data_IF_984669757694
#
_entry.id   IF_984669757694
#
_cell.length_a   1.000
_cell.length_b   1.000
_cell.length_c   1.000
_cell.angle_alpha   90.00
_cell.angle_beta   90.00
_cell.angle_gamma   90.00
#
_symmetry.space_group_name_H-M   'P 1'
#
loop_
_entity.id
_entity.type
_entity.pdbx_description
1 polymer ?
#
# COMPACT_ATOMS: atom_id res chain seq x y z
N UNK A 1 -0.51 -19.79 52.18
CA UNK A 1 0.35 -20.45 51.35
C UNK A 1 -0.39 -20.63 49.55
N UNK A 2 -0.52 -19.41 48.79
CA UNK A 2 -1.37 -18.99 47.79
C UNK A 2 -0.43 -20.71 46.39
N UNK A 3 -1.07 -21.18 46.28
CA UNK A 3 -1.01 -22.20 45.15
C UNK A 3 -0.85 -21.32 43.54
N UNK A 4 0.48 -20.93 43.02
CA UNK A 4 0.30 -20.58 42.02
C UNK A 4 0.24 -21.56 40.82
N UNK A 5 -0.94 -22.02 40.62
CA UNK A 5 -1.01 -22.89 39.49
C UNK A 5 -0.78 -22.59 38.54
N UNK A 6 0.69 -22.64 37.85
CA UNK A 6 1.01 -22.53 36.25
C UNK A 6 0.34 -23.46 35.53
N UNK A 7 -0.78 -22.46 34.93
CA UNK A 7 -1.41 -23.50 33.86
C UNK A 7 -0.80 -24.04 32.47
N UNK A 8 -0.19 -24.73 32.83
CA UNK A 8 0.42 -25.31 31.10
C UNK A 8 -0.14 -24.81 30.39
N UNK A 9 -0.03 -24.09 29.33
CA UNK A 9 -0.63 -23.49 27.97
C UNK A 9 -0.30 -24.91 26.89
N UNK A 10 -1.18 -25.81 26.72
CA UNK A 10 -1.21 -26.75 26.09
C UNK A 10 -1.16 -26.37 24.70
N UNK A 11 -0.80 -24.95 23.87
CA UNK A 11 -1.17 -25.41 22.83
C UNK A 11 -2.60 -25.41 22.11
N UNK A 12 -3.78 -25.99 22.52
CA UNK A 12 -4.66 -26.15 22.04
C UNK A 12 -5.98 -24.52 22.40
N UNK A 13 -6.17 -24.30 21.22
CA UNK A 13 -7.12 -23.36 21.40
C UNK A 13 -8.98 -23.70 20.60
N UNK A 14 -9.66 -23.82 21.89
CA UNK A 14 -10.89 -24.04 21.77
C UNK A 14 -11.58 -23.17 20.13
N UNK A 15 -12.51 -23.49 19.16
CA UNK A 15 -12.68 -23.34 18.47
C UNK A 15 -14.13 -23.16 18.33
N UNK A 16 -14.96 -21.80 18.01
CA UNK A 16 -16.62 -22.33 18.12
C UNK A 16 -16.97 -20.99 16.82
N UNK A 17 -17.28 -21.80 16.07
CA UNK A 17 -17.49 -21.80 14.56
C UNK A 17 -18.73 -21.92 14.04
N UNK A 18 -19.58 -20.32 13.69
CA UNK A 18 -20.97 -20.01 13.47
C UNK A 18 -20.84 -20.18 11.92
N UNK A 19 -22.17 -21.06 11.11
CA UNK A 19 -22.26 -20.82 10.09
C UNK A 19 -24.33 -20.89 9.92
N UNK A 20 -24.72 -19.40 8.98
CA UNK A 20 -25.88 -19.58 9.02
C UNK A 20 -26.84 -19.87 10.81
N UNK A 21 -27.47 -21.00 11.23
CA UNK A 21 -27.98 -20.93 12.40
C UNK A 21 -26.90 -22.15 12.79
N UNK A 22 -26.18 -22.81 12.26
CA UNK A 22 -25.32 -23.82 12.53
C UNK A 22 -24.33 -23.54 13.67
N UNK A 23 -23.87 -24.32 14.61
CA UNK A 23 -22.89 -23.41 15.39
C UNK A 23 -21.72 -24.97 15.70
N UNK A 24 -20.95 -25.29 15.53
CA UNK A 24 -19.77 -26.51 15.66
C UNK A 24 -18.81 -25.80 16.40
N UNK A 25 -18.24 -26.71 17.71
CA UNK A 25 -16.80 -26.50 18.59
C UNK A 25 -16.54 -27.85 18.08
N UNK A 26 -15.00 -27.06 18.22
CA UNK A 26 -13.94 -28.54 17.90
C UNK A 26 -12.71 -27.40 18.82
N UNK A 27 -11.52 -28.70 18.43
CA UNK A 27 -10.46 -27.87 19.18
C UNK A 27 -8.96 -27.86 17.81
N UNK A 28 -7.82 -27.09 17.48
CA UNK A 28 -7.18 -26.65 16.93
C UNK A 28 -6.19 -26.85 18.08
N UNK A 29 -4.86 -27.72 17.03
CA UNK A 29 -3.36 -27.29 17.77
C UNK A 29 -2.85 -25.76 17.79
N UNK A 30 -2.34 -25.21 17.90
CA UNK A 30 -1.87 -23.28 17.22
C UNK A 30 -0.44 -24.00 17.29
N UNK A 31 0.09 -24.98 17.92
CA UNK A 31 1.66 -25.10 17.54
C UNK A 31 2.14 -25.82 16.18
N UNK A 32 0.77 -26.37 15.75
CA UNK A 32 1.01 -27.26 14.22
C UNK A 32 0.58 -26.08 13.39
N UNK A 33 1.78 -26.25 12.38
CA UNK A 33 1.12 -25.05 11.17
C UNK A 33 0.16 -25.87 10.63
N UNK A 34 -0.98 -25.02 10.27
CA UNK A 34 -2.08 -24.84 9.29
C UNK A 34 -2.31 -23.81 8.42
N UNK A 35 -2.69 -24.25 7.32
CA UNK A 35 -2.32 -23.56 5.95
C UNK A 35 -4.11 -22.63 6.36
N UNK A 36 -4.17 -21.43 4.80
CA UNK A 36 -5.72 -20.70 5.50
C UNK A 36 -6.85 -22.01 4.77
N UNK A 37 -5.83 -22.63 3.18
CA UNK A 37 -6.82 -23.34 2.54
C UNK A 37 -6.98 -24.78 3.16
N UNK A 38 -6.10 -25.50 3.96
CA UNK A 38 -6.63 -26.19 4.60
C UNK A 38 -7.52 -26.35 5.96
N UNK A 39 -7.65 -24.96 6.76
CA UNK A 39 -8.12 -24.43 7.26
C UNK A 39 -9.83 -24.47 7.12
N UNK A 40 -9.92 -24.05 5.82
CA UNK A 40 -11.09 -23.51 5.42
C UNK A 40 -11.45 -24.86 4.46
N UNK A 41 -10.84 -25.86 4.30
CA UNK A 41 -11.52 -26.58 3.92
C UNK A 41 -11.61 -28.41 5.26
N UNK A 42 -11.42 -27.84 6.53
CA UNK A 42 -11.56 -28.17 7.84
C UNK A 42 -13.02 -27.48 8.09
N UNK A 43 -13.14 -26.40 8.09
CA UNK A 43 -14.40 -25.56 8.09
C UNK A 43 -15.65 -25.97 7.42
N UNK A 44 -15.29 -26.73 6.21
CA UNK A 44 -16.18 -26.76 5.40
C UNK A 44 -16.71 -28.43 5.61
N UNK A 45 -15.80 -29.12 6.17
CA UNK A 45 -16.17 -30.20 6.27
C UNK A 45 -16.79 -30.74 7.36
N UNK A 46 -16.45 -29.70 8.44
CA UNK A 46 -17.41 -29.55 10.04
C UNK A 46 -18.82 -29.14 9.72
N UNK A 47 -19.05 -28.35 8.68
CA UNK A 47 -20.30 -27.50 8.71
C UNK A 47 -21.39 -28.16 7.49
N UNK A 48 -20.50 -29.32 7.01
CA UNK A 48 -21.21 -30.16 6.01
C UNK A 48 -21.35 -29.07 4.53
N UNK A 49 -20.44 -27.86 4.10
CA UNK A 49 -20.07 -26.60 3.65
C UNK A 49 -19.84 -28.01 2.44
N UNK A 50 -19.91 -27.74 0.91
CA UNK A 50 -19.21 -28.45 -0.23
C UNK A 50 -17.95 -27.43 0.33
N UNK A 51 -16.65 -28.65 -0.41
CA UNK A 51 -15.11 -28.12 -0.42
C UNK A 51 -15.23 -27.24 -1.41
N UNK A 52 -15.38 -26.24 -2.14
CA UNK A 52 -15.80 -25.25 -2.78
C UNK A 52 -15.15 -23.86 -2.83
N UNK A 53 -15.00 -23.92 -1.34
CA UNK A 53 -14.44 -22.75 -0.46
C UNK A 53 -14.97 -21.37 -0.69
N UNK A 54 -16.40 -21.75 -1.17
CA UNK A 54 -17.37 -20.56 -1.47
C UNK A 54 -17.82 -19.93 -0.52
N UNK A 55 -17.09 -19.57 0.89
CA UNK A 55 -17.44 -18.66 1.76
C UNK A 55 -15.76 -17.81 2.25
N UNK A 56 -16.56 -16.95 2.91
CA UNK A 56 -16.15 -15.76 3.65
C UNK A 56 -15.52 -16.54 5.32
N UNK A 57 -14.50 -16.08 5.18
CA UNK A 57 -14.10 -16.91 7.18
C UNK A 57 -13.61 -15.47 8.28
N UNK A 58 -14.59 -15.40 9.17
CA UNK A 58 -13.94 -13.94 9.97
C UNK A 58 -14.61 -14.59 11.49
N UNK A 59 -13.22 -13.69 12.20
CA UNK A 59 -12.78 -13.98 13.47
C UNK A 59 -13.46 -12.78 14.69
N UNK A 60 -13.65 -12.90 15.53
CA UNK A 60 -13.68 -11.84 16.08
C UNK A 60 -12.75 -11.65 17.43
N UNK A 61 -11.66 -10.51 17.23
CA UNK A 61 -10.53 -10.49 17.69
C UNK A 61 -10.57 -10.08 19.19
N UNK A 62 -10.50 -10.75 20.40
CA UNK A 62 -10.86 -11.00 21.66
C UNK A 62 -10.41 -9.75 22.60
N UNK A 63 -8.94 -8.37 21.85
CA UNK A 63 -8.66 -7.29 22.54
C UNK A 63 -10.15 -6.15 22.15
N UNK A 64 -10.41 -6.21 21.11
CA UNK A 64 -11.12 -4.95 20.74
C UNK A 64 -12.50 -5.51 20.76
N UNK A 65 -12.76 -6.91 20.06
CA UNK A 65 -14.41 -7.06 19.75
C UNK A 65 -14.28 -7.52 18.13
N UNK A 66 -13.46 -6.77 17.49
CA UNK A 66 -13.82 -6.73 16.11
C UNK A 66 -13.77 -7.73 14.92
N UNK A 67 -14.49 -7.59 14.37
CA UNK A 67 -14.80 -8.84 13.24
C UNK A 67 -14.07 -8.60 12.12
N UNK A 68 -12.17 -9.26 12.02
CA UNK A 68 -11.70 -9.51 11.31
C UNK A 68 -11.37 -10.52 10.35
N UNK A 69 -11.27 -10.43 8.95
CA UNK A 69 -11.23 -11.37 7.78
C UNK A 69 -10.25 -12.39 8.16
N UNK A 70 -10.33 -13.45 7.78
CA UNK A 70 -9.46 -14.86 7.65
C UNK A 70 -9.38 -15.39 6.35
N UNK A 71 -8.41 -14.41 5.65
CA UNK A 71 -8.44 -14.45 4.10
C UNK A 71 -6.91 -15.09 3.54
N UNK A 72 -6.48 -15.59 4.51
CA UNK A 72 -4.75 -15.56 4.22
C UNK A 72 -3.92 -16.40 5.56
N UNK A 73 -2.90 -16.87 5.22
CA UNK A 73 -2.25 -17.75 6.53
C UNK A 73 -1.48 -16.60 7.39
N UNK A 74 -1.18 -15.67 7.47
CA UNK A 74 -0.87 -14.67 8.66
C UNK A 74 -2.11 -14.18 8.92
N UNK A 75 -3.34 -13.96 8.96
CA UNK A 75 -4.68 -13.70 9.47
C UNK A 75 -4.67 -14.83 10.11
N UNK A 76 -4.91 -16.09 9.43
CA UNK A 76 -5.21 -17.36 10.94
C UNK A 76 -4.35 -17.59 11.78
N UNK A 77 -3.22 -17.31 11.26
CA UNK A 77 -1.94 -17.41 12.82
C UNK A 77 -2.27 -15.98 13.69
N UNK A 78 -2.48 -14.88 13.21
CA UNK A 78 -2.63 -14.18 14.12
C UNK A 78 -4.15 -13.83 14.73
N UNK A 79 -5.45 -14.71 14.33
CA UNK A 79 -6.40 -15.32 14.82
C UNK A 79 -6.36 -16.32 16.08
N UNK A 80 -5.71 -17.48 15.77
CA UNK A 80 -4.98 -18.44 16.36
C UNK A 80 -4.15 -17.89 17.91
N UNK A 81 -2.88 -16.84 17.57
CA UNK A 81 -2.54 -16.45 18.71
C UNK A 81 -3.00 -15.45 19.42
N UNK A 82 -4.10 -14.52 18.63
CA UNK A 82 -4.50 -14.05 19.71
C UNK A 82 -6.37 -14.40 20.57
N UNK A 83 -6.48 -15.58 19.77
CA UNK A 83 -7.42 -15.79 20.41
C UNK A 83 -7.57 -17.20 21.61
N UNK A 84 -7.46 -16.40 23.11
CA UNK A 84 -6.73 -17.42 24.17
C UNK A 84 -8.06 -16.88 25.18
N UNK A 85 -8.88 -18.24 25.69
CA UNK A 85 -8.80 -19.88 25.25
C UNK A 85 -9.60 -19.91 23.80
N UNK A 86 -10.12 -18.88 23.14
CA UNK A 86 -11.42 -19.47 22.42
C UNK A 86 -11.43 -18.30 21.41
N UNK A 87 -10.94 -19.09 19.81
CA UNK A 87 -11.51 -18.43 18.89
C UNK A 87 -12.71 -18.62 18.15
N UNK A 88 -13.47 -17.37 18.01
CA UNK A 88 -15.08 -16.92 17.61
C UNK A 88 -15.16 -16.82 15.92
N UNK A 89 -15.31 -17.96 15.45
CA UNK A 89 -15.23 -17.85 13.83
C UNK A 89 -16.91 -17.28 13.68
N UNK A 90 -17.36 -16.84 12.35
CA UNK A 90 -18.32 -16.25 11.20
C UNK A 90 -17.76 -17.06 9.62
N UNK A 91 -18.95 -17.46 9.46
CA UNK A 91 -18.46 -18.04 8.17
C UNK A 91 -19.94 -17.64 7.27
N UNK A 92 -19.32 -16.42 5.81
CA UNK A 92 -20.74 -16.26 5.39
C UNK A 92 -20.37 -17.10 3.72
N UNK A 93 -21.54 -17.37 3.19
CA UNK A 93 -21.70 -17.67 1.65
C UNK A 93 -21.04 -16.58 1.05
N UNK A 94 -20.62 -16.93 -0.46
CA UNK A 94 -19.75 -16.11 -0.93
C UNK A 94 -20.90 -16.04 -2.42
N UNK A 95 -21.50 -14.62 -2.09
CA UNK A 95 -22.79 -14.48 -3.02
C UNK A 95 -24.37 -14.27 -2.69
N UNK A 96 -24.20 -14.68 -1.33
CA UNK A 96 -25.30 -14.17 -0.09
C UNK A 96 -24.87 -12.66 -0.86
N UNK A 97 -26.33 -11.96 -0.59
CA UNK A 97 -26.27 -10.68 -1.00
C UNK A 97 -25.15 -9.62 0.53
N UNK A 98 -24.46 -9.27 0.09
CA UNK A 98 -23.55 -7.68 0.72
C UNK A 98 -25.00 -6.93 1.35
N UNK A 99 -25.66 -6.79 1.02
CA UNK A 99 -27.17 -6.28 1.04
C UNK A 99 -27.86 -6.67 2.37
N UNK A 100 -27.48 -7.89 3.03
CA UNK A 100 -28.49 -8.60 3.49
C UNK A 100 -27.53 -8.84 5.20
N UNK A 101 -26.13 -8.62 5.18
CA UNK A 101 -25.21 -8.37 6.18
C UNK A 101 -24.60 -7.17 5.95
N UNK A 102 -25.21 -6.19 6.74
CA UNK A 102 -24.32 -5.13 6.95
C UNK A 102 -22.95 -4.82 7.43
N UNK A 103 -22.53 -3.96 6.25
CA UNK A 103 -21.08 -3.70 6.29
C UNK A 103 -21.15 -2.80 7.77
N UNK A 104 -20.33 -3.56 8.46
CA UNK A 104 -20.36 -2.74 10.02
C UNK A 104 -21.48 -3.06 10.84
N UNK A 105 -21.75 -3.70 11.94
CA UNK A 105 -22.23 -4.08 13.44
C UNK A 105 -23.59 -4.07 13.84
N UNK A 106 -24.17 -3.47 12.71
CA UNK A 106 -26.08 -3.44 13.24
C UNK A 106 -27.17 -5.02 12.63
N UNK A 107 -27.56 -5.72 13.03
CA UNK A 107 -28.19 -6.66 12.50
C UNK A 107 -29.93 -5.91 13.17
N UNK A 108 -30.08 -5.20 12.15
CA UNK A 108 -31.78 -4.31 11.94
C UNK A 108 -32.57 -5.47 11.27
N UNK A 109 -33.86 -6.25 11.97
CA UNK A 109 -35.34 -6.97 11.33
C UNK A 109 -35.81 -6.39 10.16
N UNK A 110 -35.43 -6.91 9.00
CA UNK A 110 -36.23 -6.79 7.80
C UNK A 110 -38.06 -6.75 8.17
N UNK A 111 -38.29 -5.64 7.52
CA UNK A 111 -39.79 -5.42 7.35
C UNK A 111 -40.17 -6.29 5.71
N UNK A 112 -41.16 -6.64 6.13
CA UNK A 112 -41.65 -7.30 4.74
C UNK A 112 -42.95 -6.98 4.26
N UNK A 113 -43.02 -5.76 4.34
CA UNK A 113 -44.16 -4.77 3.81
C UNK A 113 -44.16 -4.49 2.26
N UNK A 114 -42.92 -4.28 1.90
CA UNK A 114 -42.37 -3.49 0.91
C UNK A 114 -42.65 -4.36 -0.67
N UNK A 115 -43.44 -5.15 -0.63
CA UNK A 115 -43.24 -6.18 -2.24
C UNK A 115 -44.78 -6.31 -2.65
N UNK A 116 -46.05 -5.52 -1.71
CA UNK A 116 -47.52 -5.52 -2.57
C UNK A 116 -47.50 -4.40 -3.16
N UNK A 117 -46.69 -3.22 -3.26
CA UNK A 117 -47.20 -1.86 -4.42
C UNK A 117 -46.29 -1.56 -5.53
N UNK A 118 -46.84 -2.14 -6.67
CA UNK A 118 -46.58 -1.17 -7.67
C UNK A 118 -44.96 -0.88 -8.31
N UNK A 119 -44.43 -1.49 -9.60
CA UNK A 119 -43.55 -1.21 -10.58
C UNK A 119 -43.16 0.08 -10.32
N UNK A 120 -42.12 -0.03 -9.53
CA UNK A 120 -40.95 1.14 -10.39
C UNK A 120 -39.75 0.85 -11.53
N UNK A 121 -39.68 1.67 -12.39
CA UNK A 121 -38.27 1.03 -12.88
C UNK A 121 -36.97 0.79 -12.27
N UNK A 122 -36.49 -0.42 -12.93
CA UNK A 122 -35.49 -1.07 -11.59
C UNK A 122 -34.37 -0.10 -11.68
N UNK A 123 -33.92 -0.01 -10.14
CA UNK A 123 -32.83 0.50 -9.78
C UNK A 123 -31.69 -0.01 -10.39
N UNK A 124 -30.68 0.15 -10.97
CA UNK A 124 -29.36 -0.24 -11.60
C UNK A 124 -28.63 -0.70 -10.26
N UNK A 125 -28.45 -1.73 -10.41
CA UNK A 125 -27.71 -3.02 -9.56
C UNK A 125 -26.89 -2.49 -8.97
N UNK A 126 -26.60 -1.87 -7.74
CA UNK A 126 -25.47 -1.68 -7.38
C UNK A 126 -23.94 -2.35 -7.77
N UNK A 127 -22.78 -1.58 -7.82
CA UNK A 127 -21.98 -2.70 -8.21
C UNK A 127 -21.16 -3.36 -7.02
N UNK A 128 -21.40 -4.86 -7.15
CA UNK A 128 -20.98 -5.50 -5.75
C UNK A 128 -19.66 -5.54 -5.64
N UNK A 129 -18.82 -4.58 -4.73
CA UNK A 129 -17.57 -4.61 -4.76
C UNK A 129 -17.52 -5.75 -3.13
N UNK A 130 -16.43 -6.36 -3.25
CA UNK A 130 -15.82 -7.33 -2.51
C UNK A 130 -15.45 -6.91 -0.88
N UNK A 131 -15.00 -7.58 -0.38
CA UNK A 131 -14.63 -7.01 1.20
C UNK A 131 -12.64 -7.07 0.57
N UNK A 132 -11.75 -6.05 1.04
CA UNK A 132 -10.56 -6.32 0.74
C UNK A 132 -10.06 -7.68 1.29
N UNK A 133 -9.37 -8.56 0.42
CA UNK A 133 -8.46 -9.47 0.44
C UNK A 133 -6.87 -9.60 0.29
N UNK A 134 -6.35 -10.16 1.18
CA UNK A 134 -4.57 -10.79 1.53
C UNK A 134 -4.21 -9.66 2.05
N UNK A 135 -4.86 -8.70 2.56
CA UNK A 135 -3.99 -7.53 3.58
C UNK A 135 -2.49 -8.25 3.93
N UNK A 136 -1.84 -7.71 3.63
CA UNK A 136 -0.37 -7.94 3.89
C UNK A 136 1.05 -6.73 3.91
N UNK A 137 1.46 -6.89 5.38
CA UNK A 137 2.09 -5.45 5.72
C UNK A 137 3.58 -5.53 4.56
N UNK A 138 3.35 -4.57 3.87
CA UNK A 138 4.26 -4.29 2.79
C UNK A 138 6.06 -3.43 3.18
N UNK A 139 5.43 -2.84 4.03
CA UNK A 139 7.00 -1.97 4.41
C UNK A 139 6.28 -1.70 5.85
N UNK A 140 7.23 -1.21 6.87
CA UNK A 140 7.09 0.03 7.51
C UNK A 140 8.15 1.00 7.88
N UNK A 141 8.41 2.06 8.91
CA UNK A 141 9.51 2.56 9.35
C UNK A 141 9.41 2.73 10.75
N UNK A 142 10.97 1.93 11.04
CA UNK A 142 11.09 1.32 12.54
C UNK A 142 12.29 2.27 12.97
N UNK A 143 11.99 2.08 14.35
CA UNK A 143 13.18 2.96 15.27
C UNK A 143 13.31 4.15 15.00
N UNK A 144 12.47 5.19 15.12
CA UNK A 144 12.46 6.56 14.82
C UNK A 144 12.96 7.13 15.89
N UNK A 145 12.69 6.85 16.80
CA UNK A 145 12.97 7.39 18.49
C UNK A 145 14.40 6.87 19.33
N UNK A 146 15.32 6.03 18.11
CA UNK A 146 16.56 5.43 18.52
C UNK A 146 17.40 5.89 17.55
N UNK A 147 16.88 6.51 16.21
CA UNK A 147 17.79 6.53 15.38
C UNK A 147 17.93 8.27 15.49
N UNK A 148 19.06 8.37 14.70
CA UNK A 148 19.07 10.08 14.41
C UNK A 148 17.83 11.01 13.48
N UNK A 149 17.76 11.59 13.82
CA UNK A 149 16.96 12.78 12.74
C UNK A 149 16.80 12.54 11.33
N UNK A 150 18.06 12.76 11.50
CA UNK A 150 19.13 12.34 9.53
C UNK A 150 18.63 11.09 9.14
N UNK A 151 18.71 9.61 9.42
CA UNK A 151 18.53 8.66 9.21
C UNK A 151 16.92 8.20 9.14
N UNK A 152 16.66 7.19 8.16
CA UNK A 152 15.30 6.01 8.37
C UNK A 152 15.27 5.13 8.27
N UNK A 153 15.17 3.91 9.30
CA UNK A 153 15.30 2.56 9.47
C UNK A 153 13.71 2.28 8.55
N UNK A 154 13.74 1.20 7.38
CA UNK A 154 12.69 0.86 6.84
C UNK A 154 12.38 -0.62 6.56
N UNK A 155 11.40 -1.00 6.96
CA UNK A 155 11.98 -2.40 6.52
C UNK A 155 10.29 -2.89 5.92
N UNK A 156 11.14 -3.77 4.38
CA UNK A 156 10.55 -3.69 3.46
C UNK A 156 10.20 -5.65 3.40
N UNK A 157 8.86 -6.03 2.87
CA UNK A 157 8.76 -7.82 3.05
C UNK A 157 8.13 -7.51 1.62
N UNK A 158 8.71 -8.61 0.77
CA UNK A 158 8.62 -9.34 -0.06
C UNK A 158 7.58 -10.38 -0.05
N UNK A 159 6.12 -10.25 -0.77
CA UNK A 159 5.34 -11.58 -0.41
C UNK A 159 5.22 -11.89 -1.88
N UNK A 160 5.63 -13.44 -1.75
CA UNK A 160 5.07 -14.37 -2.78
C UNK A 160 5.39 -14.44 -4.50
N UNK A 161 6.02 -13.36 -4.41
CA UNK A 161 6.44 -12.87 -5.81
C UNK A 161 7.76 -13.29 -6.08
N UNK A 162 8.59 -13.76 -7.40
CA UNK A 162 9.87 -13.71 -7.36
C UNK A 162 10.41 -11.78 -7.75
N UNK A 163 9.56 -11.23 -8.01
CA UNK A 163 9.59 -9.76 -8.47
C UNK A 163 10.69 -8.96 -7.18
N UNK A 164 11.87 -8.55 -7.98
CA UNK A 164 12.88 -7.92 -7.19
C UNK A 164 12.16 -6.98 -6.09
N UNK A 165 12.80 -6.10 -5.40
CA UNK A 165 13.02 -5.19 -4.07
C UNK A 165 12.30 -3.50 -4.77
N UNK A 166 12.68 -3.67 -6.30
CA UNK A 166 12.26 -2.62 -7.32
C UNK A 166 13.19 -1.52 -6.92
N UNK A 167 15.04 -1.32 -6.33
CA UNK A 167 15.48 -0.39 -6.64
C UNK A 167 17.20 -0.87 -7.19
N UNK A 168 17.66 0.11 -6.95
CA UNK A 168 19.27 -0.35 -8.14
C UNK A 168 20.23 0.88 -6.65
N UNK A 169 21.49 0.14 -6.33
CA UNK A 169 22.41 0.96 -5.82
C UNK A 169 24.26 1.24 -6.51
N UNK A 170 24.40 2.19 -6.41
CA UNK A 170 25.70 2.80 -6.62
C UNK A 170 26.76 2.75 -5.30
N UNK A 171 28.14 3.19 -6.21
CA UNK A 171 29.10 3.22 -5.43
C UNK A 171 28.60 5.25 -5.33
N UNK A 172 29.24 5.80 -4.66
CA UNK A 172 29.48 7.23 -4.54
C UNK A 172 30.60 7.79 -3.57
N UNK A 173 30.25 9.34 -3.24
CA UNK A 173 30.95 9.95 -1.96
C UNK A 173 30.71 10.25 -0.84
N UNK A 174 30.60 10.04 -0.21
CA UNK A 174 29.62 10.19 1.43
C UNK A 174 30.44 11.47 1.53
N UNK A 175 30.28 12.60 2.44
CA UNK A 175 30.54 13.71 2.78
C UNK A 175 30.17 13.37 4.61
N UNK A 176 31.37 13.24 5.16
CA UNK A 176 31.66 12.73 6.46
C UNK A 176 32.33 14.21 7.44
N UNK A 177 31.58 14.65 8.72
CA UNK A 177 32.26 15.54 9.81
C UNK A 177 33.14 14.58 10.44
N UNK A 178 34.32 15.12 10.64
CA UNK A 178 35.12 14.64 11.47
C UNK A 178 35.25 15.74 12.74
N UNK A 179 35.20 14.36 13.62
CA UNK A 179 35.59 15.28 15.18
C UNK A 179 36.60 16.03 15.29
N UNK A 180 36.58 17.11 16.55
CA UNK A 180 37.50 17.96 16.25
C UNK A 180 38.64 17.06 16.77
N UNK A 181 38.86 15.93 17.73
CA UNK A 181 39.87 15.51 17.37
C UNK A 181 40.63 14.72 16.50
N UNK A 182 40.29 14.36 15.49
CA UNK A 182 41.18 13.99 14.12
C UNK A 182 41.22 14.96 13.19
N UNK A 183 41.02 16.17 13.84
CA UNK A 183 41.90 17.49 12.72
C UNK A 183 40.43 18.37 12.24
N UNK A 184 39.66 18.05 12.86
CA UNK A 184 38.49 18.98 12.62
C UNK A 184 38.25 19.16 10.92
N UNK A 185 37.15 18.77 10.24
CA UNK A 185 36.53 18.86 8.64
C UNK A 185 35.77 17.80 8.32
N UNK A 186 35.46 18.18 7.08
CA UNK A 186 34.86 17.34 6.44
C UNK A 186 35.64 15.82 5.80
N UNK A 187 35.56 14.75 5.56
CA UNK A 187 36.32 13.92 4.85
C UNK A 187 35.56 13.23 4.14
N UNK A 188 36.07 12.68 2.78
CA UNK A 188 35.07 12.04 1.91
C UNK A 188 35.70 10.95 1.59
N UNK A 189 34.51 9.69 1.99
CA UNK A 189 34.54 8.51 2.34
C UNK A 189 33.50 7.70 0.97
N UNK A 190 34.28 6.46 0.75
CA UNK A 190 33.16 6.05 -0.17
C UNK A 190 31.60 5.60 0.79
N UNK A 191 30.20 5.89 -0.13
CA UNK A 191 29.64 5.50 0.26
C UNK A 191 28.54 4.91 -0.65
N UNK A 192 27.15 3.89 -0.18
CA UNK A 192 26.40 3.54 -1.47
C UNK A 192 25.35 4.03 -1.05
N UNK A 193 24.61 3.98 -2.68
CA UNK A 193 23.45 5.13 -2.79
C UNK A 193 22.88 4.31 -3.89
N UNK A 194 21.26 4.50 -3.42
CA UNK A 194 20.35 4.01 -4.22
C UNK A 194 20.67 4.97 -5.58
N UNK A 195 20.51 4.16 -6.59
CA UNK A 195 20.92 4.75 -8.08
C UNK A 195 19.59 5.25 -8.66
N UNK A 196 18.92 4.29 -8.61
CA UNK A 196 17.09 3.83 -9.50
C UNK A 196 16.15 3.39 -8.61
N UNK A 197 15.28 3.76 -8.65
CA UNK A 197 14.03 2.82 -8.33
C UNK A 197 12.97 2.25 -9.85
N UNK A 198 12.71 1.29 -9.32
CA UNK A 198 11.90 0.56 -10.46
C UNK A 198 10.15 1.09 -10.23
N UNK A 199 9.79 1.36 -11.64
CA UNK A 199 8.32 2.30 -11.89
C UNK A 199 7.60 0.75 -11.57
N UNK A 200 7.03 1.16 -10.29
CA UNK A 200 5.89 0.14 -9.94
C UNK A 200 6.29 -0.70 -9.00
N UNK A 201 7.60 -0.74 -9.05
CA UNK A 201 8.24 -1.88 -7.67
C UNK A 201 7.76 -1.33 -6.49
N UNK A 202 8.77 -2.99 -5.91
CA UNK A 202 8.14 -2.66 -3.91
C UNK A 202 8.88 -1.36 -3.58
N UNK A 203 9.95 -0.76 -3.85
CA UNK A 203 10.95 0.10 -2.69
C UNK A 203 10.17 1.15 -3.58
N UNK A 204 9.75 1.76 -4.74
CA UNK A 204 9.10 2.95 -5.55
C UNK A 204 7.53 2.71 -4.65
N UNK A 205 7.09 1.90 -4.80
CA UNK A 205 5.07 1.72 -4.39
C UNK A 205 5.04 2.15 -2.74
N UNK A 206 6.33 1.90 -2.08
CA UNK A 206 6.68 2.45 -0.16
C UNK A 206 6.65 3.71 -0.16
N UNK A 207 7.18 4.75 -1.31
CA UNK A 207 7.66 6.19 -1.39
C UNK A 207 8.75 5.84 0.09
N UNK A 208 8.70 5.67 0.94
CA UNK A 208 10.07 5.01 1.55
C UNK A 208 11.27 5.26 1.29
N UNK A 209 11.71 4.89 0.42
CA UNK A 209 12.88 5.52 -0.46
C UNK A 209 12.91 6.28 -1.59
N UNK A 210 14.28 6.53 -1.75
CA UNK A 210 14.19 7.81 -2.62
C UNK A 210 16.08 7.29 -3.49
N UNK A 211 15.93 7.89 -4.84
CA UNK A 211 16.83 7.88 -5.52
C UNK A 211 17.92 9.18 -4.59
N UNK A 212 19.24 8.87 -4.75
CA UNK A 212 20.20 9.25 -3.71
C UNK A 212 20.46 9.27 -2.43
N UNK A 213 19.82 8.28 -1.84
CA UNK A 213 19.45 8.19 -0.25
C UNK A 213 20.71 7.03 -0.34
N UNK A 214 21.18 7.85 0.68
CA UNK A 214 22.45 6.93 1.25
C UNK A 214 22.49 5.56 2.08
N UNK A 215 22.76 4.77 1.83
CA UNK A 215 22.64 3.56 2.32
C UNK A 215 23.36 3.47 3.57
N UNK A 216 23.09 3.32 4.87
CA UNK A 216 24.20 3.15 6.30
C UNK A 216 24.40 1.41 6.91
N UNK A 217 23.18 0.75 6.48
CA UNK A 217 22.93 -0.16 6.93
C UNK A 217 21.69 -1.72 6.45
N UNK A 218 22.42 -2.64 5.93
CA UNK A 218 21.29 -3.78 6.19
C UNK A 218 21.22 -4.36 6.66
N UNK A 219 19.97 -5.25 7.70
CA UNK A 219 20.26 -5.99 8.56
C UNK A 219 20.72 -6.07 9.92
N UNK A 220 21.15 -4.79 10.29
CA UNK A 220 22.14 -4.68 11.92
C UNK A 220 23.77 -4.54 11.01
N UNK A 221 23.63 -4.87 9.76
CA UNK A 221 25.40 -5.00 9.30
C UNK A 221 25.45 -3.62 8.51
N UNK A 222 26.17 -2.63 9.19
CA UNK A 222 27.15 -1.54 8.61
C UNK A 222 27.51 -1.39 7.33
N UNK A 223 27.23 -0.77 6.16
CA UNK A 223 27.91 -1.09 5.06
C UNK A 223 29.32 -0.52 4.88
N UNK A 224 29.47 0.53 5.52
CA UNK A 224 30.95 1.49 5.71
C UNK A 224 32.13 0.24 5.76
N UNK A 225 33.20 0.41 4.03
CA UNK A 225 34.51 -0.60 3.92
C UNK A 225 34.04 -2.03 3.48
N UNK A 226 32.24 -1.44 2.98
CA UNK A 226 32.10 -3.08 2.01
C UNK A 226 32.17 -2.35 0.75
N UNK A 227 32.40 -3.35 0.28
CA UNK A 227 32.51 -3.20 -1.52
C UNK A 227 30.73 -3.24 -1.89
N UNK A 228 30.04 -2.57 -3.40
CA UNK A 228 29.20 -2.93 -3.71
C UNK A 228 28.58 -4.61 -3.96
N UNK A 229 29.26 -4.97 -4.65
CA UNK A 229 28.97 -6.59 -4.53
C UNK A 229 28.50 -7.30 -3.05
N UNK A 230 29.51 -6.80 -1.98
CA UNK A 230 28.78 -7.61 -0.95
C UNK A 230 27.61 -7.06 -0.36
N UNK A 231 27.57 -5.64 -0.34
CA UNK A 231 26.15 -5.10 -0.21
C UNK A 231 25.32 -5.26 -0.82
N UNK A 232 25.19 -5.51 -2.14
CA UNK A 232 23.96 -6.40 -2.82
C UNK A 232 23.94 -7.56 -2.63
N UNK A 233 24.84 -8.57 -2.16
CA UNK A 233 24.82 -9.59 -1.47
C UNK A 233 23.99 -9.82 -0.18
N UNK A 234 24.34 -9.02 0.15
CA UNK A 234 23.28 -8.73 1.60
C UNK A 234 22.13 -8.40 1.58
N UNK A 235 22.18 -7.94 0.55
CA UNK A 235 20.35 -7.40 0.54
C UNK A 235 19.81 -8.67 -0.42
N UNK A 236 20.03 -9.15 -1.20
CA UNK A 236 19.38 -10.20 -1.70
C UNK A 236 19.61 -11.46 -1.01
N UNK A 237 20.07 -11.87 -0.23
CA UNK A 237 20.21 -12.87 1.14
C UNK A 237 19.12 -12.39 1.87
N UNK A 238 18.60 -11.14 2.58
CA UNK A 238 17.51 -10.41 3.53
C UNK A 238 16.32 -10.14 2.35
N UNK A 239 16.42 -10.41 1.28
CA UNK A 239 14.97 -9.28 0.30
C UNK A 239 13.48 -10.35 0.66
N UNK A 240 13.51 -11.16 1.22
CA UNK A 240 12.07 -11.51 1.53
C UNK A 240 11.56 -10.54 2.76
N UNK A 241 12.49 -10.13 4.05
CA UNK A 241 12.58 -9.07 4.92
C UNK A 241 13.82 -8.40 5.12
N UNK A 242 13.72 -7.37 4.41
CA UNK A 242 14.52 -6.37 4.27
C UNK A 242 14.60 -5.31 5.04
N UNK A 243 15.53 -4.99 6.26
CA UNK A 243 16.08 -3.93 6.86
C UNK A 243 16.98 -3.12 6.53
N UNK A 244 16.56 -1.44 6.14
CA UNK A 244 17.29 -0.53 5.44
C UNK A 244 17.39 0.49 6.03
N UNK A 245 18.35 0.68 6.62
CA UNK A 245 18.77 2.29 7.81
C UNK A 245 19.50 3.06 6.24
N UNK A 246 18.74 4.20 6.15
CA UNK A 246 19.82 5.14 4.87
C UNK A 246 19.37 6.51 5.47
N UNK A 247 20.48 7.34 4.80
CA UNK A 247 20.37 8.54 5.24
C UNK A 247 19.38 9.81 3.95
N UNK A 248 18.33 9.96 4.03
CA UNK A 248 17.47 10.43 3.20
C UNK A 248 17.98 11.62 2.29
N UNK A 249 18.07 12.05 0.91
CA UNK A 249 18.61 12.66 0.29
C UNK A 249 18.01 14.24 0.21
N UNK A 250 16.48 13.92 0.86
CA UNK A 250 15.94 14.76 0.61
C UNK A 250 15.54 15.02 2.35
N UNK A 251 16.52 15.99 2.68
CA UNK A 251 16.03 15.97 4.55
C UNK A 251 14.48 16.96 4.87
N UNK A 252 14.39 17.70 3.53
CA UNK A 252 13.67 18.60 4.20
C UNK A 252 12.11 17.75 4.21
N UNK A 253 11.61 16.93 3.48
CA UNK A 253 10.99 15.62 3.99
C UNK A 253 11.13 15.42 5.21
N UNK A 254 12.22 14.61 5.82
CA UNK A 254 12.24 14.28 7.37
C UNK A 254 12.25 15.33 8.46
N UNK A 255 12.33 17.04 7.98
CA UNK A 255 12.02 17.52 8.90
C UNK A 255 10.53 18.02 8.95
N UNK A 256 9.63 17.35 7.78
CA UNK A 256 8.16 17.65 7.79
C UNK A 256 7.89 16.46 8.55
N UNK A 257 7.54 16.45 9.86
CA UNK A 257 7.50 15.84 10.90
C UNK A 257 5.59 16.03 10.71
N UNK A 258 4.93 14.74 10.60
CA UNK A 258 3.85 14.37 10.78
C UNK A 258 3.49 15.10 12.10
N UNK A 259 3.05 16.10 11.64
CA UNK A 259 2.17 16.82 13.05
C UNK A 259 1.04 15.78 13.39
N UNK A 260 1.40 15.65 14.91
CA UNK A 260 0.13 14.39 15.87
C UNK A 260 -0.86 15.63 15.06
N UNK A 261 -2.21 15.09 14.33
CA UNK A 261 -3.70 14.91 14.60
C UNK A 261 -4.09 15.55 12.69
N UNK A 262 -2.91 15.52 11.93
CA UNK A 262 -3.60 15.97 10.41
C UNK A 262 -3.73 14.81 9.26
N UNK A 263 -4.73 13.94 9.72
CA UNK A 263 -5.72 13.47 8.74
C UNK A 263 -7.02 13.90 8.41
N UNK A 264 -6.58 15.11 7.65
CA UNK A 264 -7.82 15.87 7.16
C UNK A 264 -7.98 15.24 5.90
N UNK A 265 -8.56 14.33 5.67
CA UNK A 265 -9.51 13.02 4.79
C UNK A 265 -10.54 14.23 4.05
N UNK A 266 -9.92 15.33 2.83
CA UNK A 266 -10.81 16.08 2.30
C UNK A 266 -11.39 15.44 1.03
N UNK A 267 -12.20 14.12 1.36
CA UNK A 267 -13.24 13.41 0.65
C UNK A 267 -14.07 14.31 0.34
N UNK A 268 -14.47 15.71 -0.35
CA UNK A 268 -15.67 16.46 -0.36
C UNK A 268 -16.93 15.26 -1.05
N UNK A 269 -17.76 14.60 -0.20
CA UNK A 269 -18.67 13.87 -1.00
C UNK A 269 -19.59 15.04 -0.74
N UNK A 270 -20.36 15.61 -1.93
CA UNK A 270 -21.70 16.17 -1.98
C UNK A 270 -22.62 15.22 -1.50
N UNK A 271 -23.56 15.62 -0.55
CA UNK A 271 -24.33 15.48 -0.24
C UNK A 271 -24.91 16.54 0.46
N UNK A 272 -26.35 16.76 -0.53
CA UNK A 272 -27.36 18.03 0.15
C UNK A 272 -28.43 17.76 -1.24
N UNK A 273 -29.33 16.82 -1.78
CA UNK A 273 -30.85 17.54 -2.01
C UNK A 273 -31.52 17.21 -0.68
N UNK A 274 -32.12 18.42 -0.04
CA UNK A 274 -33.51 18.11 0.78
C UNK A 274 -34.24 19.26 0.13
N UNK A 275 -35.54 18.87 -0.10
CA UNK A 275 -36.61 19.80 -0.98
C UNK A 275 -37.10 20.30 0.36
N UNK A 276 -37.17 21.89 -0.20
CA UNK A 276 -38.12 22.62 0.70
C UNK A 276 -38.35 23.93 -0.25
N UNK A 277 -39.87 23.76 -1.10
CA UNK A 277 -40.78 24.26 -1.00
C UNK A 277 -40.81 26.04 -0.59
N UNK A 278 -40.86 27.15 -1.32
CA UNK A 278 -41.95 28.29 -1.08
C UNK A 278 -41.34 29.35 0.03
N UNK A 279 -40.97 30.34 -0.53
CA UNK A 279 -41.83 31.79 -0.28
C UNK A 279 -41.00 33.14 0.07
N UNK A 280 -41.14 34.34 -0.78
CA UNK A 280 -40.75 35.09 -1.69
C UNK A 280 -39.82 36.27 -0.77
N UNK A 281 -38.96 37.03 -1.58
CA UNK A 281 -38.31 38.32 -1.12
C UNK A 281 -37.29 38.58 -1.82
N UNK A 282 -37.02 39.56 -2.15
CA UNK A 282 -36.56 40.29 -3.31
C UNK A 282 -35.05 40.66 -3.00
N UNK A 283 -34.10 41.07 -4.23
CA UNK A 283 -32.92 41.80 -4.54
C UNK A 283 -31.61 41.26 -4.45
N UNK A 284 -31.15 41.96 -5.85
CA UNK A 284 -29.99 41.93 -6.80
C UNK A 284 -28.63 41.74 -5.95
N UNK A 285 -27.76 41.27 -6.60
CA UNK A 285 -26.37 41.44 -7.46
C UNK A 285 -25.94 40.71 -8.24
N UNK A 286 -25.40 40.89 -9.52
CA UNK A 286 -25.23 40.32 -10.74
C UNK A 286 -23.97 39.28 -11.06
N UNK A 287 -23.78 38.48 -11.96
CA UNK A 287 -23.14 37.77 -12.21
C UNK A 287 -23.11 37.43 -13.96
N UNK A 288 -22.43 38.23 -14.48
CA UNK A 288 -22.27 38.38 -16.29
C UNK A 288 -21.78 36.98 -16.39
N UNK A 289 -22.29 36.50 -17.03
CA UNK A 289 -21.56 35.11 -18.03
C UNK A 289 -21.82 35.56 -19.61
N UNK A 290 -20.91 35.70 -20.00
CA UNK A 290 -20.28 36.25 -21.41
C UNK A 290 -20.37 34.84 -22.50
N UNK A 291 -21.17 34.16 -22.64
CA UNK A 291 -20.84 32.76 -24.33
C UNK A 291 -21.02 33.79 -25.72
N UNK A 292 -20.11 33.61 -26.22
CA UNK A 292 -19.69 33.93 -27.60
C UNK A 292 -19.41 33.04 -28.17
N UNK A 293 -19.97 32.17 -29.29
CA UNK A 293 -20.46 31.26 -30.22
C UNK A 293 -20.57 31.71 -31.39
N UNK A 294 -20.45 31.86 -32.30
CA UNK A 294 -20.98 33.11 -33.73
C UNK A 294 -20.28 33.77 -34.10
N UNK A 295 -20.92 33.19 -35.66
CA UNK A 295 -19.92 32.90 -37.09
C UNK A 295 -20.09 34.45 -37.29
N UNK A 296 -19.31 34.71 -39.05
CA UNK A 296 -19.57 35.05 -40.30
C UNK A 296 -19.17 36.47 -40.53
N UNK A 297 -17.62 36.45 -40.94
CA UNK A 297 -17.78 36.81 -42.78
C UNK A 297 -18.05 38.18 -43.40
N UNK A 298 -16.71 38.64 -43.50
CA UNK A 298 -17.17 39.47 -45.16
C UNK A 298 -15.14 40.17 -45.48
N UNK A 299 -14.27 39.05 -45.65
CA UNK A 299 -14.10 39.71 -47.82
C UNK A 299 -13.50 41.25 -47.70
N UNK A 300 -12.35 41.15 -47.84
CA UNK A 300 -12.05 41.87 -49.46
C UNK A 300 -10.89 41.88 -49.88
N UNK A 301 -10.71 42.27 -50.84
CA UNK A 301 -8.86 41.37 -51.94
C UNK A 301 -8.17 41.97 -52.14
N UNK A 302 -7.13 41.63 -53.23
CA UNK A 302 -6.50 42.05 -54.20
C UNK A 302 -4.91 42.00 -54.29
N UNK A 303 -3.81 41.50 -54.32
CA UNK A 303 -3.44 41.23 -55.49
C UNK A 303 -2.66 41.92 -55.56
N UNK A 304 -1.04 42.20 -56.22
CA UNK A 304 -0.20 40.61 -57.21
C UNK A 304 1.26 42.04 -56.40
N UNK A 305 2.49 41.20 -56.94
CA UNK A 305 3.21 40.35 -57.80
C UNK A 305 5.02 40.48 -57.55
N UNK A 306 5.58 39.98 -57.83
CA UNK A 306 7.26 39.89 -58.02
C UNK A 306 8.48 40.49 -56.93
N UNK A 307 9.88 40.03 -57.63
CA UNK A 307 10.29 38.93 -57.76
C UNK A 307 11.57 38.57 -57.36
N UNK A 308 12.23 37.75 -57.50
CA UNK A 308 13.74 37.30 -57.15
C UNK A 308 15.11 38.03 -56.60
N UNK A 309 15.82 37.24 -57.04
CA UNK A 309 17.47 37.53 -56.11
C UNK A 309 17.79 37.24 -54.37
N UNK A 310 19.55 36.87 -54.26
CA UNK A 310 20.22 36.20 -54.90
C UNK A 310 20.46 34.25 -53.60
N UNK A 311 21.73 33.94 -53.91
CA UNK A 311 22.49 32.92 -53.82
C UNK A 311 23.46 33.75 -52.26
N UNK A 312 23.68 32.47 -51.36
CA UNK A 312 25.18 31.84 -51.29
C UNK A 312 24.99 30.77 -50.57
N UNK A 313 26.30 29.57 -51.16
CA UNK A 313 26.45 28.55 -50.79
C UNK A 313 27.59 28.01 -50.07
N UNK A 314 27.75 27.64 -48.79
CA UNK A 314 28.73 26.59 -48.73
C UNK A 314 28.59 25.29 -47.88
N UNK A 315 29.45 24.66 -48.56
CA UNK A 315 29.13 23.13 -48.16
C UNK A 315 30.87 23.26 -47.26
N UNK A 316 30.57 22.19 -46.47
CA UNK A 316 31.61 21.06 -45.59
C UNK A 316 31.16 19.65 -45.38
N UNK A 317 32.31 18.79 -45.58
CA UNK A 317 32.50 17.56 -45.33
C UNK A 317 33.55 16.80 -44.35
N UNK A 318 32.85 15.52 -44.21
CA UNK A 318 33.87 14.74 -43.04
C UNK A 318 34.42 15.31 -42.56
N UNK A 319 34.51 14.31 -41.05
CA UNK A 319 35.29 13.12 -40.75
C UNK A 319 34.56 12.18 -39.75
N UNK A 320 34.66 10.63 -39.91
CA UNK A 320 34.70 9.84 -38.97
C UNK A 320 35.88 9.72 -37.73
N UNK A 321 35.01 9.26 -36.88
CA UNK A 321 36.41 8.71 -35.69
C UNK A 321 35.30 8.01 -34.56
N UNK A 322 35.91 6.59 -34.50
CA UNK A 322 35.28 5.69 -33.61
C UNK A 322 35.62 6.34 -32.44
N UNK A 323 34.65 5.71 -31.24
CA UNK A 323 34.59 5.51 -29.99
C UNK A 323 34.00 4.65 -29.09
N UNK A 324 35.21 3.79 -28.68
CA UNK A 324 34.87 2.67 -27.78
C UNK A 324 33.69 2.93 -26.72
N UNK A 325 32.84 1.71 -26.93
CA UNK A 325 31.61 1.85 -26.22
C UNK A 325 32.26 0.77 -25.10
N UNK A 326 32.38 1.38 -23.79
CA UNK A 326 32.29 0.98 -22.41
C UNK A 326 31.06 0.48 -21.83
N UNK A 327 30.89 -0.89 -21.84
CA UNK A 327 29.58 -1.52 -21.25
C UNK A 327 30.37 -1.52 -19.55
N UNK A 328 29.40 -0.85 -18.91
CA UNK A 328 29.40 -0.98 -17.43
C UNK A 328 28.46 -1.94 -16.99
N UNK A 329 28.19 -2.98 -16.21
CA UNK A 329 27.27 -3.67 -16.21
C UNK A 329 26.28 -2.98 -15.30
N UNK A 330 24.96 -3.28 -15.44
CA UNK A 330 23.96 -2.87 -14.68
C UNK A 330 23.31 -4.33 -14.49
N UNK A 331 23.15 -4.64 -13.17
CA UNK A 331 22.45 -5.95 -12.17
C UNK A 331 21.49 -5.83 -12.06
N UNK A 332 20.51 -6.37 -12.61
CA UNK A 332 18.93 -6.56 -11.95
C UNK A 332 18.80 -6.78 -10.68
N UNK A 333 18.55 -6.62 -10.22
CA UNK A 333 18.01 -6.86 -8.19
C UNK A 333 16.65 -6.47 -8.30
#
# INVERSE_FOLDING_TARGET
MSKNKHQVDNGIVAVKSKFDADIIRFSINRDEPMSYEDFGKLLAQRHDIGPDLNFFIWYTDPTDGDLLSINNDNNLARALLASKPLLRIFIQRKGDRLEDINAYGTMKTKNLISSILGSTPGKPKPLAISNPHDFRQVSAIIDVDILPETCRRVRLLKHGSDKPLGFYIKDGESFRILPPSAGGGIEKVPGVFISRLVPGGLAESTGLLAVNDEVLEVNGIEVAGKTLDQVTDMMIANSSNLIITVKPANQRAALAAPRRGSFSRNSQLSSGSRQSTQSAGSDEEADEIVDLTGLTMQDDASASSGTQHHHYHHHHHHHHQNHFSHDQGVLHL
#
